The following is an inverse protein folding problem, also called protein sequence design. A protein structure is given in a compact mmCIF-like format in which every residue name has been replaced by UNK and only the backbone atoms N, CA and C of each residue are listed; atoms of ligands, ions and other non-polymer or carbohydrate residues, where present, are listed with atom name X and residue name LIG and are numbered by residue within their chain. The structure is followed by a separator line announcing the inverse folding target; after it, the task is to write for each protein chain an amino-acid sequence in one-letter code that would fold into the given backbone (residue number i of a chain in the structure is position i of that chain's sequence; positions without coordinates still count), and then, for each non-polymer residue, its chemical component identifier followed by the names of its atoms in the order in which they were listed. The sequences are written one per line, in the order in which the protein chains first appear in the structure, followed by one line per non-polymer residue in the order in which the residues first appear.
data_IF_532377229431
#
_entry.id   IF_532377229431
#
_cell.length_a   1.000
_cell.length_b   1.000
_cell.length_c   1.000
_cell.angle_alpha   90.00
_cell.angle_beta   90.00
_cell.angle_gamma   90.00
#
_symmetry.space_group_name_H-M   'P 1'
#
loop_
_entity.id
_entity.type
_entity.pdbx_description
1 polymer ?
#
# COMPACT_ATOMS: atom_id res chain seq x y z
N UNK A 1 -20.62 -15.27 46.08
CA UNK A 1 -20.99 -13.55 45.50
C UNK A 1 -20.92 -13.24 44.19
N UNK A 2 -22.68 -13.51 43.49
CA UNK A 2 -22.98 -13.38 42.52
C UNK A 2 -22.41 -12.22 41.97
N UNK A 3 -21.73 -11.97 40.21
CA UNK A 3 -21.76 -10.34 39.82
C UNK A 3 -22.55 -10.54 39.02
N UNK A 4 -23.83 -9.54 38.56
CA UNK A 4 -24.63 -9.30 37.85
C UNK A 4 -23.94 -8.64 36.87
N UNK A 5 -24.23 -9.10 35.51
CA UNK A 5 -23.87 -8.26 34.24
C UNK A 5 -24.99 -7.63 33.91
N UNK A 6 -24.78 -6.26 33.02
CA UNK A 6 -25.67 -5.16 32.40
C UNK A 6 -26.16 -5.34 31.43
N UNK A 7 -27.81 -4.90 31.29
CA UNK A 7 -28.25 -4.89 30.38
C UNK A 7 -27.60 -5.10 28.75
N UNK A 8 -27.16 -5.50 27.78
CA UNK A 8 -26.80 -5.03 26.59
C UNK A 8 -28.90 -4.83 26.21
N UNK A 9 -28.96 -3.22 25.54
CA UNK A 9 -29.85 -3.19 24.86
C UNK A 9 -29.37 -3.23 23.52
N UNK A 10 -30.04 -4.36 22.73
CA UNK A 10 -30.51 -4.34 21.24
C UNK A 10 -30.35 -2.96 20.54
N UNK A 11 -29.82 -1.92 19.88
CA UNK A 11 -30.55 -0.94 19.43
C UNK A 11 -30.72 -1.59 17.78
N UNK A 12 -31.74 -2.05 17.58
CA UNK A 12 -32.01 -2.71 15.72
C UNK A 12 -32.42 -1.36 15.19
N UNK A 13 -31.24 -0.31 14.79
CA UNK A 13 -31.76 0.65 13.52
C UNK A 13 -32.17 -0.25 12.19
N UNK A 14 -33.21 -0.08 11.95
CA UNK A 14 -33.90 -0.61 10.57
C UNK A 14 -34.20 1.02 9.87
N UNK A 15 -33.54 0.97 8.84
CA UNK A 15 -34.02 2.04 8.11
C UNK A 15 -33.32 1.69 6.80
N UNK A 16 -34.48 0.98 5.71
CA UNK A 16 -34.68 0.31 4.65
C UNK A 16 -35.83 1.08 3.83
N UNK A 17 -35.46 2.15 3.29
CA UNK A 17 -36.23 2.84 2.13
C UNK A 17 -36.86 2.04 1.43
N UNK A 18 -37.94 1.63 0.72
CA UNK A 18 -38.38 1.04 -0.80
C UNK A 18 -38.49 2.37 -1.64
N UNK A 19 -37.57 2.03 -2.50
CA UNK A 19 -38.28 2.86 -3.78
C UNK A 19 -38.00 2.28 -5.12
N UNK A 20 -39.07 1.79 -5.18
CA UNK A 20 -38.90 0.45 -6.99
C UNK A 20 -39.07 1.49 -8.35
N UNK A 21 -37.77 1.20 -8.57
CA UNK A 21 -37.77 1.75 -10.05
C UNK A 21 -38.05 0.54 -11.13
N UNK A 22 -39.26 1.27 -11.79
CA UNK A 22 -40.50 0.68 -12.04
C UNK A 22 -39.46 -0.01 -14.24
N UNK A 23 -39.59 -1.19 -14.20
CA UNK A 23 -38.81 -2.07 -15.56
C UNK A 23 -40.04 -2.00 -16.57
N UNK A 24 -39.61 -0.81 -17.55
CA UNK A 24 -39.91 -0.38 -18.88
C UNK A 24 -39.20 -0.06 -20.23
N UNK A 25 -38.88 -1.34 -20.46
CA UNK A 25 -38.33 -1.98 -21.92
C UNK A 25 -38.89 -0.90 -23.31
N UNK A 26 -38.33 -0.47 -24.29
CA UNK A 26 -38.66 -0.07 -25.48
C UNK A 26 -37.15 0.10 -25.94
N UNK A 27 -36.97 -0.67 -27.12
CA UNK A 27 -35.90 -0.66 -27.99
C UNK A 27 -36.07 0.21 -29.01
N UNK A 28 -34.97 0.53 -29.72
CA UNK A 28 -34.81 0.78 -31.06
C UNK A 28 -34.60 2.32 -31.76
N UNK A 29 -32.84 2.67 -32.30
CA UNK A 29 -32.58 3.24 -33.18
C UNK A 29 -32.65 4.52 -33.29
N UNK A 30 -31.74 5.36 -33.26
CA UNK A 30 -31.26 6.12 -34.65
C UNK A 30 -31.64 7.43 -35.03
N UNK A 31 -31.38 8.42 -34.52
CA UNK A 31 -31.41 9.71 -34.92
C UNK A 31 -29.96 10.75 -34.29
N UNK A 32 -29.80 11.67 -34.82
CA UNK A 32 -28.72 12.75 -34.39
C UNK A 32 -28.90 13.63 -33.53
N UNK A 33 -28.65 14.91 -32.70
CA UNK A 33 -29.10 15.90 -32.18
C UNK A 33 -27.46 16.29 -32.04
N UNK A 34 -27.30 17.58 -32.82
CA UNK A 34 -25.84 18.44 -32.68
C UNK A 34 -26.32 19.80 -31.45
N UNK A 35 -25.29 19.51 -31.07
CA UNK A 35 -24.86 20.59 -30.43
C UNK A 35 -25.22 20.93 -28.87
N UNK A 36 -23.77 20.88 -28.08
CA UNK A 36 -23.60 21.42 -27.22
C UNK A 36 -21.95 21.61 -26.98
N UNK A 37 -20.99 22.28 -27.50
CA UNK A 37 -19.78 21.99 -27.50
C UNK A 37 -19.30 22.73 -26.03
N UNK A 38 -19.72 22.18 -25.02
CA UNK A 38 -19.20 22.36 -24.14
C UNK A 38 -17.81 21.91 -23.68
N UNK A 39 -16.80 22.57 -23.85
CA UNK A 39 -15.54 22.49 -23.96
C UNK A 39 -15.02 23.39 -22.93
N UNK A 40 -15.38 23.13 -21.82
CA UNK A 40 -14.57 22.42 -20.15
C UNK A 40 -13.07 21.70 -20.58
N UNK A 41 -12.08 22.60 -20.66
CA UNK A 41 -10.73 21.87 -20.97
C UNK A 41 -10.35 20.91 -19.77
N UNK A 42 -11.13 19.66 -20.00
CA UNK A 42 -10.59 18.30 -19.00
C UNK A 42 -8.74 18.86 -19.63
N UNK A 43 -7.43 20.26 -18.91
CA UNK A 43 -6.31 19.77 -18.10
C UNK A 43 -5.91 18.20 -18.41
N UNK A 44 -6.06 17.20 -19.33
CA UNK A 44 -5.45 16.04 -18.70
C UNK A 44 -4.06 16.59 -18.91
N UNK A 45 -3.47 16.87 -18.13
CA UNK A 45 -2.06 17.15 -17.97
C UNK A 45 -2.07 15.33 -17.70
N UNK A 46 -0.66 15.03 -18.69
CA UNK A 46 -0.48 13.91 -18.68
C UNK A 46 0.33 13.84 -17.00
N UNK A 47 -0.21 13.26 -16.68
CA UNK A 47 0.75 13.46 -15.13
C UNK A 47 1.79 12.14 -15.41
N UNK A 48 2.94 13.04 -15.24
CA UNK A 48 4.18 12.38 -15.71
C UNK A 48 4.35 11.22 -14.28
N UNK A 49 4.64 9.35 -15.22
CA UNK A 49 4.06 8.74 -14.68
C UNK A 49 5.16 8.92 -12.60
N UNK A 50 4.57 8.54 -11.91
CA UNK A 50 4.92 8.96 -10.43
C UNK A 50 6.54 8.01 -10.22
N UNK A 51 7.03 7.80 -11.01
CA UNK A 51 7.67 6.88 -11.48
C UNK A 51 7.09 5.52 -10.51
N UNK A 52 8.47 4.58 -9.54
CA UNK A 52 8.33 3.33 -9.51
C UNK A 52 9.27 2.94 -7.98
N UNK A 53 8.96 2.76 -7.33
CA UNK A 53 9.80 2.36 -6.12
C UNK A 53 10.94 1.18 -6.16
N UNK A 54 12.03 1.53 -6.10
CA UNK A 54 12.97 0.49 -6.45
C UNK A 54 14.09 0.46 -5.04
N UNK A 55 13.73 -0.94 -4.70
CA UNK A 55 14.96 -1.38 -3.26
C UNK A 55 15.59 -2.49 -3.43
N UNK A 56 16.83 -2.23 -2.82
CA UNK A 56 17.95 -2.68 -3.13
C UNK A 56 17.59 -4.67 -2.24
N UNK A 57 17.66 -6.09 -2.84
CA UNK A 57 16.99 -7.17 -2.28
C UNK A 57 18.18 -7.59 -0.98
N UNK A 58 17.27 -7.52 -0.14
CA UNK A 58 17.83 -8.02 0.88
C UNK A 58 18.31 -9.37 1.22
N UNK A 59 17.68 -10.55 0.09
CA UNK A 59 17.69 -11.63 0.41
C UNK A 59 19.38 -12.46 -0.02
N UNK A 60 19.63 -11.28 -1.39
CA UNK A 60 21.39 -11.78 -1.87
C UNK A 60 22.05 -11.03 -1.14
N UNK A 61 21.74 -10.80 -0.20
CA UNK A 61 23.36 -9.84 1.19
C UNK A 61 23.03 -10.99 2.26
N UNK A 62 22.50 -12.04 2.10
CA UNK A 62 21.91 -12.54 3.39
C UNK A 62 22.90 -13.28 3.41
N UNK A 63 23.71 -14.18 4.22
CA UNK A 63 24.62 -15.66 4.64
C UNK A 63 23.72 -16.40 4.36
N UNK A 64 23.77 -17.67 4.82
CA UNK A 64 23.26 -19.11 4.97
C UNK A 64 22.94 -19.14 6.05
N UNK A 65 20.96 -18.86 5.95
CA UNK A 65 20.19 -18.71 6.70
C UNK A 65 20.06 -20.29 7.21
N UNK A 66 19.92 -20.89 8.86
CA UNK A 66 19.99 -21.59 9.39
C UNK A 66 18.44 -22.23 9.15
N UNK A 67 18.22 -23.36 9.45
CA UNK A 67 16.53 -24.25 8.84
C UNK A 67 15.61 -23.78 9.92
N UNK A 68 16.34 -23.58 11.47
CA UNK A 68 15.26 -23.01 12.04
C UNK A 68 14.61 -21.66 12.47
N UNK A 69 15.19 -20.52 10.74
CA UNK A 69 14.94 -19.36 10.96
C UNK A 69 14.72 -19.22 9.82
N UNK A 70 14.87 -19.54 8.89
CA UNK A 70 13.90 -20.08 7.20
C UNK A 70 12.74 -19.57 7.25
N UNK A 71 12.05 -19.67 8.08
CA UNK A 71 10.42 -19.43 7.97
C UNK A 71 9.94 -17.66 8.61
N UNK A 72 11.30 -17.34 9.84
CA UNK A 72 10.33 -16.24 10.01
C UNK A 72 11.38 -15.20 9.01
N UNK A 73 12.41 -15.36 8.30
CA UNK A 73 13.22 -14.61 7.32
C UNK A 73 12.05 -14.39 6.17
N UNK A 74 11.80 -15.56 5.88
CA UNK A 74 10.88 -15.81 4.65
C UNK A 74 9.50 -14.83 4.41
N UNK A 75 8.95 -14.87 6.17
CA UNK A 75 7.82 -13.42 6.29
C UNK A 75 8.52 -12.43 5.99
N UNK A 76 9.45 -11.75 6.77
CA UNK A 76 9.69 -10.47 6.93
C UNK A 76 10.27 -10.35 5.28
N UNK A 77 10.72 -10.98 4.74
CA UNK A 77 11.28 -10.71 3.26
C UNK A 77 9.75 -10.30 2.41
N UNK A 78 8.93 -11.29 2.30
CA UNK A 78 7.83 -10.97 2.11
C UNK A 78 6.49 -9.85 2.39
N UNK A 79 7.21 -9.51 4.06
CA UNK A 79 6.76 -8.20 4.30
C UNK A 79 7.72 -7.22 3.83
N UNK A 80 9.05 -6.79 3.65
CA UNK A 80 9.84 -5.57 2.65
C UNK A 80 8.82 -5.73 1.28
N UNK A 81 8.82 -6.85 0.87
CA UNK A 81 7.98 -6.64 -0.48
C UNK A 81 6.46 -5.83 -0.64
N UNK A 82 5.82 -6.05 0.52
CA UNK A 82 4.43 -5.73 0.89
C UNK A 82 4.43 -4.09 1.17
N UNK A 83 5.78 -3.84 1.83
CA UNK A 83 6.17 -1.97 2.48
C UNK A 83 6.42 -1.18 0.70
N UNK A 84 6.76 -2.13 -0.23
CA UNK A 84 7.10 -1.60 -1.37
C UNK A 84 6.08 -1.15 -2.00
N UNK A 85 4.85 -2.23 -2.11
CA UNK A 85 3.70 -2.53 -2.81
C UNK A 85 3.06 -0.81 -2.09
N UNK A 86 2.84 -1.26 -1.12
CA UNK A 86 2.30 0.26 -0.20
C UNK A 86 2.49 1.68 -0.10
N UNK A 87 4.05 1.59 -1.07
CA UNK A 87 4.59 3.06 -1.13
C UNK A 87 4.40 2.98 -2.33
N UNK A 88 4.80 2.13 -3.56
CA UNK A 88 4.19 2.75 -5.25
C UNK A 88 2.55 2.78 -5.18
N UNK A 89 2.05 2.15 -3.90
CA UNK A 89 0.43 2.84 -3.98
C UNK A 89 0.12 3.94 -3.29
N UNK A 90 0.85 4.41 -2.37
CA UNK A 90 0.76 6.05 -1.80
C UNK A 90 2.00 7.35 -2.93
N UNK A 91 2.77 6.43 -4.25
CA UNK A 91 3.03 7.65 -5.25
C UNK A 91 2.15 7.62 -5.76
N UNK A 92 1.39 6.63 -6.09
CA UNK A 92 -0.12 6.92 -7.21
C UNK A 92 -0.86 7.57 -6.74
N UNK A 93 -1.03 7.39 -5.53
CA UNK A 93 -2.26 8.15 -4.58
C UNK A 93 -1.94 9.59 -4.17
N UNK A 94 -1.06 10.22 -4.30
CA UNK A 94 -0.33 11.33 -4.10
C UNK A 94 0.24 12.22 -5.36
N UNK A 95 -0.02 11.55 -6.16
CA UNK A 95 0.71 11.82 -7.55
C UNK A 95 0.09 13.28 -7.88
N UNK A 96 0.99 14.04 -8.29
CA UNK A 96 0.61 16.04 -8.18
C UNK A 96 0.40 15.99 -7.36
N UNK A 97 0.52 15.85 -5.91
CA UNK A 97 0.22 16.23 -4.51
C UNK A 97 1.68 16.56 -3.86
N UNK A 98 1.61 17.80 -3.35
CA UNK A 98 2.93 18.35 -2.84
C UNK A 98 4.05 18.91 -3.38
N UNK A 99 5.48 19.35 -2.61
CA UNK A 99 6.13 19.89 -3.74
C UNK A 99 7.26 18.86 -3.87
N UNK A 100 8.42 19.54 -4.96
CA UNK A 100 9.02 18.65 -5.63
C UNK A 100 9.92 17.61 -3.68
N UNK A 101 9.76 17.82 -3.52
CA UNK A 101 10.31 16.71 -2.17
C UNK A 101 9.14 16.32 -1.41
N UNK A 102 8.29 16.03 -1.81
CA UNK A 102 7.08 15.25 -1.10
C UNK A 102 7.11 13.80 -1.33
N UNK A 103 7.67 12.89 -2.40
CA UNK A 103 7.60 12.02 -2.75
C UNK A 103 8.85 11.61 -1.47
N UNK A 104 9.95 12.46 -1.51
CA UNK A 104 11.23 12.05 -0.66
C UNK A 104 10.71 11.99 1.09
N UNK A 105 9.95 12.93 1.44
CA UNK A 105 9.96 13.11 2.89
C UNK A 105 8.21 12.33 3.38
N UNK A 106 7.37 11.71 2.79
CA UNK A 106 6.25 11.22 2.51
C UNK A 106 6.13 9.86 2.49
N UNK A 107 7.02 9.38 1.37
CA UNK A 107 6.87 7.98 0.81
C UNK A 107 8.60 7.50 0.87
N UNK A 108 9.18 7.86 0.51
CA UNK A 108 10.67 7.20 0.77
C UNK A 108 11.08 6.94 2.40
N UNK A 109 11.20 8.80 2.99
CA UNK A 109 11.47 8.61 4.27
C UNK A 109 10.97 7.04 5.59
N UNK A 110 9.52 6.82 5.15
CA UNK A 110 8.48 6.34 6.03
C UNK A 110 8.84 5.22 5.54
N UNK A 111 8.96 4.41 3.92
CA UNK A 111 9.48 3.17 3.64
C UNK A 111 10.66 2.82 4.11
N UNK A 112 12.05 4.13 4.27
CA UNK A 112 13.14 3.36 4.52
C UNK A 112 13.33 3.13 5.80
N UNK A 113 12.35 3.88 6.91
CA UNK A 113 12.12 3.35 8.75
C UNK A 113 11.73 2.13 8.47
N UNK A 114 10.67 1.97 8.02
CA UNK A 114 9.76 0.27 8.07
C UNK A 114 10.60 -0.91 7.35
N UNK A 115 11.85 -0.46 6.35
CA UNK A 115 12.49 -1.20 5.77
C UNK A 115 13.83 -1.66 7.17
N UNK A 116 14.11 -0.69 7.52
CA UNK A 116 15.45 -0.58 8.18
C UNK A 116 15.06 -1.65 10.03
N UNK A 117 13.62 -1.51 10.26
CA UNK A 117 13.02 -2.26 11.08
C UNK A 117 12.80 -3.78 10.93
N UNK A 118 12.41 -3.71 9.79
CA UNK A 118 12.28 -4.93 9.31
C UNK A 118 13.54 -5.60 8.65
N UNK A 119 14.40 -5.40 8.29
CA UNK A 119 16.10 -5.90 8.56
C UNK A 119 16.50 -5.98 9.71
N UNK A 120 16.27 -5.43 10.35
CA UNK A 120 16.79 -5.54 12.17
C UNK A 120 16.25 -6.84 12.75
N UNK A 121 14.96 -7.56 12.27
CA UNK A 121 14.37 -8.09 12.52
C UNK A 121 14.37 -9.61 12.16
N UNK A 122 15.10 -9.50 10.64
CA UNK A 122 15.92 -10.49 9.86
C UNK A 122 16.74 -10.80 10.05
N UNK A 123 17.79 -9.46 10.78
CA UNK A 123 19.47 -10.04 11.31
C UNK A 123 19.15 -10.60 12.68
N UNK A 124 18.06 -10.23 13.61
CA UNK A 124 17.92 -10.93 14.46
C UNK A 124 17.47 -12.38 14.83
N UNK A 125 16.50 -12.90 13.82
CA UNK A 125 16.27 -14.17 13.59
C UNK A 125 17.28 -14.73 13.56
N UNK A 126 18.34 -14.41 12.35
CA UNK A 126 19.61 -15.29 11.94
C UNK A 126 20.26 -14.86 13.14
N UNK A 127 20.68 -14.75 13.36
CA UNK A 127 21.12 -14.03 15.27
C UNK A 127 21.08 -14.72 16.28
N UNK A 128 19.88 -15.24 16.08
CA UNK A 128 19.46 -16.41 17.78
C UNK A 128 19.94 -17.54 17.09
N UNK A 129 20.38 -18.50 15.75
CA UNK A 129 20.86 -19.66 15.52
C UNK A 129 21.70 -19.41 15.19
N UNK A 130 22.64 -18.18 14.31
CA UNK A 130 23.58 -18.67 13.86
C UNK A 130 24.62 -17.09 14.25
N UNK A 131 25.94 -16.32 13.79
CA UNK A 131 25.98 -15.75 13.57
C UNK A 131 25.26 -14.33 13.51
N UNK A 132 25.10 -13.34 14.20
CA UNK A 132 24.62 -11.97 13.18
C UNK A 132 25.05 -11.50 12.26
N UNK A 133 24.19 -10.91 10.71
CA UNK A 133 24.43 -10.65 10.14
C UNK A 133 24.40 -9.05 10.03
N UNK A 134 26.06 -8.19 9.85
CA UNK A 134 25.85 -6.91 10.12
C UNK A 134 25.65 -6.03 8.73
N UNK A 135 25.52 -4.76 8.97
CA UNK A 135 25.75 -3.73 7.18
C UNK A 135 24.61 -4.00 6.92
N UNK A 136 23.37 -4.57 7.18
CA UNK A 136 22.26 -5.40 5.78
C UNK A 136 21.07 -3.87 6.34
N UNK A 137 21.68 -2.79 7.09
CA UNK A 137 20.64 -2.00 7.23
C UNK A 137 21.16 -1.07 6.34
N UNK A 138 22.18 -1.11 5.38
CA UNK A 138 22.98 -0.38 4.49
C UNK A 138 21.87 -0.38 2.64
N UNK A 139 21.38 -1.53 3.29
CA UNK A 139 20.11 -1.62 2.21
C UNK A 139 18.59 -1.46 2.30
N UNK A 140 18.41 -0.79 3.32
CA UNK A 140 17.25 -0.46 4.01
C UNK A 140 16.40 0.96 2.79
N UNK A 141 17.51 1.83 2.25
CA UNK A 141 17.65 2.73 1.41
C UNK A 141 17.27 2.43 -0.45
N UNK A 142 15.31 3.02 -0.27
CA UNK A 142 15.13 2.98 -1.73
C UNK A 142 15.48 4.37 -2.14
N UNK A 143 15.30 4.23 -4.19
CA UNK A 143 15.37 5.02 -4.67
C UNK A 143 13.79 4.81 -5.58
N UNK A 144 13.59 6.04 -6.61
CA UNK A 144 12.62 6.54 -7.40
C UNK A 144 12.78 5.74 -8.53
N UNK A 145 12.60 5.18 -9.61
CA UNK A 145 13.25 4.86 -10.68
C UNK A 145 12.12 5.68 -11.44
N UNK A 146 12.49 6.63 -12.25
CA UNK A 146 11.90 7.74 -12.85
C UNK A 146 11.92 7.41 -14.33
#
# INVERSE_FOLDING_TARGET
MSRALPKYHKRRLVIGGAAALALSGAVVAGSALAGESSSDGSDARTQASPGTVSCPAVASSLPEVPASARAEVDRDLALLDTQIGEANQRLIDTAGQGGPDFVQNAVLGPLEDKRVATINRIATAVGRTADRPQGLESLAPCSLDE
#
